data_IF_324675989514
#
_entry.id   IF_324675989514
#
_cell.length_a   1.000
_cell.length_b   1.000
_cell.length_c   1.000
_cell.angle_alpha   90.00
_cell.angle_beta   90.00
_cell.angle_gamma   90.00
#
_symmetry.space_group_name_H-M   'P 1'
#
loop_
_entity.id
_entity.type
_entity.pdbx_description
1 polymer ?
#
# COMPACT_ATOMS: atom_id res chain seq x y z
N UNK A 1 -6.77 26.97 15.32
CA UNK A 1 -5.75 26.41 15.17
C UNK A 1 -5.31 25.76 13.88
N UNK A 2 -4.15 25.78 13.13
CA UNK A 2 -4.00 25.15 11.81
C UNK A 2 -4.21 23.48 12.03
N UNK A 3 -4.74 22.86 11.46
CA UNK A 3 -4.93 21.27 10.94
C UNK A 3 -3.38 20.71 11.07
N UNK A 4 -3.16 19.12 11.35
CA UNK A 4 -1.94 18.73 11.17
C UNK A 4 -2.07 18.28 9.64
N UNK A 5 -0.86 17.55 9.60
CA UNK A 5 -1.37 16.37 7.94
C UNK A 5 -1.63 15.42 7.87
N UNK A 6 -1.97 14.07 7.11
CA UNK A 6 -2.15 13.03 7.35
C UNK A 6 -0.65 12.42 6.50
N UNK A 7 0.24 12.16 6.70
CA UNK A 7 1.76 11.63 6.54
C UNK A 7 1.79 10.15 5.60
N UNK A 8 1.71 10.26 4.17
CA UNK A 8 1.60 8.73 4.01
C UNK A 8 3.29 7.87 3.73
N UNK A 9 3.72 7.21 5.14
CA UNK A 9 4.87 6.76 4.93
C UNK A 9 5.14 5.39 4.63
N UNK A 10 5.99 5.59 3.44
CA UNK A 10 6.04 4.05 2.75
C UNK A 10 6.73 3.44 3.57
N UNK A 11 6.80 2.13 3.53
CA UNK A 11 7.53 0.98 4.14
C UNK A 11 8.73 0.47 3.38
N UNK A 12 9.04 -0.36 3.73
CA UNK A 12 10.51 -1.33 2.86
C UNK A 12 9.57 -2.38 2.18
N UNK A 13 9.74 -2.69 1.47
CA UNK A 13 9.29 -4.25 0.42
C UNK A 13 9.95 -5.43 0.79
N UNK A 14 10.80 -5.53 2.36
CA UNK A 14 11.12 -6.36 2.90
C UNK A 14 10.59 -7.59 3.42
N UNK A 15 9.18 -7.42 3.43
CA UNK A 15 8.91 -8.15 4.48
C UNK A 15 8.36 -9.63 4.12
N UNK A 16 8.82 -10.66 4.69
CA UNK A 16 8.46 -11.88 4.79
C UNK A 16 10.58 -12.49 3.44
N UNK A 17 11.28 -11.58 3.57
CA UNK A 17 12.67 -11.90 2.90
C UNK A 17 12.89 -11.48 3.61
N UNK A 18 14.93 -11.11 3.59
CA UNK A 18 15.93 -10.89 4.50
C UNK A 18 15.72 -9.27 4.67
N UNK A 19 15.98 -8.93 5.70
CA UNK A 19 15.73 -7.27 5.88
C UNK A 19 16.96 -6.66 4.98
N UNK A 20 16.21 -5.16 4.85
CA UNK A 20 17.63 -4.31 4.35
C UNK A 20 17.78 -2.83 5.10
N UNK A 21 19.02 -2.18 5.41
CA UNK A 21 19.05 -1.65 6.01
C UNK A 21 18.09 -0.28 5.38
N UNK A 22 17.60 0.31 6.42
CA UNK A 22 16.31 0.96 5.66
C UNK A 22 16.57 2.21 5.01
N UNK A 23 18.40 2.75 5.10
CA UNK A 23 18.64 4.21 4.71
C UNK A 23 19.37 3.46 2.91
N UNK A 24 19.00 2.37 3.02
CA UNK A 24 19.38 1.94 1.32
C UNK A 24 17.53 1.86 0.42
N UNK A 25 16.94 2.17 1.13
CA UNK A 25 15.57 2.09 0.48
C UNK A 25 14.19 3.11 0.53
N UNK A 26 15.13 3.80 1.98
CA UNK A 26 14.16 4.81 2.16
C UNK A 26 15.11 6.20 2.22
N UNK A 27 14.54 7.51 1.41
CA UNK A 27 14.85 8.62 1.63
C UNK A 27 15.67 8.98 3.09
N UNK A 28 16.31 9.73 3.23
CA UNK A 28 16.81 10.45 4.92
C UNK A 28 15.69 11.13 4.96
N UNK A 29 14.95 12.12 4.33
CA UNK A 29 13.93 13.35 4.66
C UNK A 29 12.56 12.09 4.88
N UNK A 30 12.13 11.22 4.34
CA UNK A 30 11.36 10.41 4.81
C UNK A 30 11.50 10.00 6.15
N UNK A 31 12.90 9.27 6.10
CA UNK A 31 13.24 8.65 7.79
C UNK A 31 13.01 10.02 8.85
N UNK A 32 13.53 10.78 8.30
CA UNK A 32 13.30 11.93 9.59
C UNK A 32 11.90 12.82 9.83
N UNK A 33 10.78 12.01 8.99
CA UNK A 33 9.79 12.68 9.32
C UNK A 33 8.81 12.01 9.82
N UNK A 34 8.89 10.46 9.61
CA UNK A 34 8.15 9.32 10.17
C UNK A 34 9.10 9.53 11.89
N UNK A 35 10.19 9.52 12.03
CA UNK A 35 10.84 9.85 13.21
C UNK A 35 10.22 11.09 13.99
N UNK A 36 9.73 11.89 13.74
CA UNK A 36 9.17 13.61 14.46
C UNK A 36 7.51 13.43 14.86
N UNK A 37 6.77 12.13 13.75
CA UNK A 37 5.65 11.63 14.35
C UNK A 37 5.11 11.04 15.53
N UNK A 38 4.27 11.54 16.46
CA UNK A 38 3.84 10.98 17.61
C UNK A 38 2.23 10.64 17.63
N UNK A 39 1.78 10.21 16.67
CA UNK A 39 0.64 9.47 16.37
C UNK A 39 0.34 8.87 14.77
N UNK A 40 0.14 7.52 14.97
CA UNK A 40 0.07 6.35 14.09
C UNK A 40 -1.22 6.12 13.73
N UNK A 41 -1.79 5.72 12.62
CA UNK A 41 -2.89 4.75 12.22
C UNK A 41 -1.77 4.01 11.45
N UNK A 42 -2.27 2.39 11.62
CA UNK A 42 -1.21 1.95 11.15
C UNK A 42 -2.25 0.09 10.35
N UNK A 43 -1.37 -0.87 9.89
CA UNK A 43 -2.37 -2.09 9.38
C UNK A 43 -2.48 -3.09 10.84
N UNK A 44 -1.73 -3.05 11.44
CA UNK A 44 -1.04 -3.70 12.53
C UNK A 44 -0.09 -2.80 13.42
N UNK A 45 -0.35 -2.71 14.92
CA UNK A 45 0.42 -2.33 15.62
C UNK A 45 1.63 -2.90 15.99
N UNK A 46 1.73 -4.17 15.86
CA UNK A 46 3.27 -4.72 16.16
C UNK A 46 4.47 -4.44 15.07
N UNK A 47 4.25 -4.45 13.84
CA UNK A 47 4.94 -4.27 12.58
C UNK A 47 4.84 -2.99 12.46
N UNK A 48 4.54 -1.60 12.67
CA UNK A 48 4.88 -0.21 13.23
C UNK A 48 5.52 0.18 14.00
N UNK A 49 5.27 -0.96 14.74
CA UNK A 49 6.42 -0.28 16.53
C UNK A 49 7.73 -1.31 15.58
N UNK A 50 8.12 -2.23 15.14
CA UNK A 50 9.28 -2.86 14.33
C UNK A 50 9.94 -2.34 13.44
N UNK A 51 9.41 -1.54 12.59
CA UNK A 51 9.50 -0.20 11.29
C UNK A 51 10.03 1.03 12.59
N UNK A 52 9.40 1.30 13.54
CA UNK A 52 9.93 2.52 14.33
C UNK A 52 11.06 2.54 15.01
N UNK A 53 11.52 1.42 15.36
CA UNK A 53 12.56 0.59 15.73
C UNK A 53 13.93 0.60 14.75
N UNK A 54 13.18 0.52 13.50
CA UNK A 54 14.67 0.77 12.36
C UNK A 54 14.59 2.04 12.02
N UNK A 55 13.78 2.98 12.41
CA UNK A 55 13.84 4.19 11.88
C UNK A 55 14.90 4.79 13.37
N UNK A 56 14.58 4.55 14.80
CA UNK A 56 15.30 5.19 15.84
C UNK A 56 16.26 4.74 15.74
N UNK A 57 17.03 3.69 14.82
CA UNK A 57 18.44 3.46 14.34
C UNK A 57 19.36 4.02 13.64
N UNK A 58 18.40 4.73 12.80
CA UNK A 58 19.24 5.78 11.81
C UNK A 58 18.75 7.32 12.21
N UNK A 59 17.39 7.70 13.07
CA UNK A 59 17.23 8.68 13.54
C UNK A 59 16.62 9.08 14.80
N UNK A 60 17.63 9.53 15.79
CA UNK A 60 16.13 9.44 16.82
C UNK A 60 14.77 10.15 16.98
N UNK A 61 13.92 9.37 17.45
CA UNK A 61 12.59 9.47 17.45
C UNK A 61 12.11 10.98 18.43
N UNK A 62 11.59 11.77 18.04
CA UNK A 62 10.87 12.64 19.06
C UNK A 62 10.13 12.77 20.13
N UNK A 63 9.59 11.24 19.73
CA UNK A 63 9.40 10.72 21.44
C UNK A 63 9.45 9.06 21.90
N UNK A 64 9.79 9.02 23.11
CA UNK A 64 10.00 6.98 22.92
C UNK A 64 9.13 6.42 22.02
N UNK A 65 8.83 5.31 21.88
CA UNK A 65 7.93 4.46 21.68
C UNK A 65 6.97 3.82 22.52
N UNK A 66 7.29 4.11 23.51
CA UNK A 66 6.04 3.99 24.46
C UNK A 66 4.91 5.50 24.70
N UNK A 67 5.76 6.40 24.47
CA UNK A 67 4.56 7.49 24.12
C UNK A 67 4.18 7.86 22.74
N UNK A 68 4.54 7.21 21.73
CA UNK A 68 4.18 7.17 20.77
C UNK A 68 2.57 6.14 20.58
N UNK A 69 1.54 7.05 20.02
CA UNK A 69 0.63 6.51 19.82
C UNK A 69 0.38 5.77 18.22
N UNK A 70 -0.05 4.65 18.14
CA UNK A 70 -0.42 3.66 16.96
C UNK A 70 -1.54 3.12 17.33
N UNK A 71 -2.83 3.78 16.50
CA UNK A 71 -4.32 3.22 16.36
C UNK A 71 -4.10 2.11 15.17
N UNK A 72 -4.88 1.14 14.83
CA UNK A 72 -4.91 0.10 13.74
C UNK A 72 -5.94 0.70 13.14
N UNK A 73 -5.93 0.43 12.00
CA UNK A 73 -7.44 0.64 10.92
C UNK A 73 -8.09 -0.14 11.01
N UNK A 74 -9.27 0.00 11.11
CA UNK A 74 -10.15 -0.36 11.24
C UNK A 74 -10.55 -1.86 10.49
N UNK A 75 -10.86 -2.54 10.54
CA UNK A 75 -11.28 -4.03 9.40
C UNK A 75 -12.87 -4.40 9.51
N UNK A 76 -13.28 -4.81 8.40
CA UNK A 76 -14.72 -5.25 8.33
C UNK A 76 -14.79 -6.25 9.41
N UNK A 77 -16.18 -6.31 10.09
CA UNK A 77 -16.68 -7.30 11.21
C UNK A 77 -16.24 -9.02 10.17
N UNK A 78 -15.75 -9.88 11.00
CA UNK A 78 -15.03 -11.00 10.62
C UNK A 78 -16.65 -11.63 10.21
N UNK A 79 -16.32 -12.27 8.62
CA UNK A 79 -17.57 -12.72 8.16
C UNK A 79 -18.44 -11.72 7.67
N UNK A 80 -18.52 -10.43 7.39
CA UNK A 80 -19.34 -9.53 7.10
C UNK A 80 -18.89 -8.64 5.59
N UNK A 81 -19.51 -8.60 4.85
CA UNK A 81 -18.95 -8.20 3.52
C UNK A 81 -19.18 -6.58 3.78
N UNK A 82 -19.90 -5.84 4.58
CA UNK A 82 -20.05 -4.24 4.99
C UNK A 82 -18.77 -3.95 4.64
N UNK A 83 -18.78 -2.58 4.33
CA UNK A 83 -17.51 -1.73 4.71
C UNK A 83 -17.52 -1.09 5.92
N UNK A 84 -16.39 -0.88 6.49
CA UNK A 84 -16.17 -0.06 7.79
C UNK A 84 -17.17 1.35 7.67
N UNK A 85 -18.15 1.30 8.87
CA UNK A 85 -18.37 2.66 8.84
C UNK A 85 -17.53 4.05 8.62
N UNK A 86 -17.65 4.89 7.88
CA UNK A 86 -16.63 6.05 8.22
C UNK A 86 -16.70 6.78 8.86
N UNK A 87 -17.80 6.74 10.44
CA UNK A 87 -17.07 7.12 11.65
C UNK A 87 -15.43 6.54 12.22
N UNK A 88 -15.45 5.68 11.90
CA UNK A 88 -14.60 4.94 12.71
C UNK A 88 -13.32 5.19 11.84
N UNK A 89 -13.26 5.87 10.74
CA UNK A 89 -12.02 6.08 9.83
C UNK A 89 -12.00 7.54 10.35
N UNK A 90 -13.00 8.43 10.22
CA UNK A 90 -13.27 10.01 10.51
C UNK A 90 -12.12 9.81 12.41
N UNK A 91 -12.59 9.13 13.01
CA UNK A 91 -12.24 8.55 14.59
C UNK A 91 -10.65 8.79 14.77
N UNK A 92 -10.06 8.21 13.31
CA UNK A 92 -8.33 8.14 13.46
C UNK A 92 -8.03 9.52 13.12
N UNK A 93 -8.64 9.95 12.12
CA UNK A 93 -8.37 11.88 12.23
C UNK A 93 -8.18 12.26 13.64
N UNK A 94 -8.42 12.53 14.72
CA UNK A 94 -8.70 13.56 15.69
C UNK A 94 -7.17 14.17 16.01
N UNK A 95 -6.20 13.49 15.85
CA UNK A 95 -4.67 13.75 16.30
C UNK A 95 -4.54 15.00 15.30
N UNK A 96 -5.06 14.77 13.92
CA UNK A 96 -4.52 15.79 13.00
C UNK A 96 -5.90 17.09 12.65
N UNK A 97 -7.22 16.53 13.31
CA UNK A 97 -7.88 17.61 13.85
C UNK A 97 -7.50 18.86 15.47
N UNK A 98 -6.91 17.87 15.66
CA UNK A 98 -5.76 18.82 16.86
C UNK A 98 -4.84 19.68 16.78
N UNK A 99 -4.45 19.08 15.92
CA UNK A 99 -3.05 19.99 14.88
C UNK A 99 -1.93 19.28 14.94
N UNK A 100 -2.09 18.06 14.97
CA UNK A 100 -0.81 17.72 15.62
C UNK A 100 -0.65 16.23 13.61
N UNK A 101 0.47 15.99 13.55
CA UNK A 101 0.85 15.39 12.20
C UNK A 101 0.84 13.93 12.81
N UNK A 102 0.00 13.19 11.59
CA UNK A 102 -0.58 11.92 11.80
C UNK A 102 0.34 10.76 10.88
N UNK A 103 0.71 10.09 11.10
CA UNK A 103 1.00 9.06 10.13
C UNK A 103 0.14 7.97 9.43
N UNK A 104 0.61 7.34 8.41
CA UNK A 104 -0.17 6.39 7.41
C UNK A 104 0.84 5.44 7.28
N UNK A 105 0.83 4.38 7.56
CA UNK A 105 1.97 3.12 7.29
C UNK A 105 1.07 1.36 7.55
N UNK A 106 1.61 0.72 6.04
CA UNK A 106 0.90 -0.50 6.24
C UNK A 106 2.09 -1.41 5.84
N UNK A 107 1.82 -2.55 6.14
CA UNK A 107 2.77 -3.78 5.92
C UNK A 107 3.97 -3.52 5.26
N UNK A 108 4.33 -3.41 4.31
CA UNK A 108 4.89 -3.18 3.01
C UNK A 108 4.72 -1.84 1.63
N UNK A 109 5.61 -1.45 1.67
CA UNK A 109 5.83 -0.18 0.44
C UNK A 109 5.08 0.81 0.57
N UNK A 110 4.55 1.25 -0.15
CA UNK A 110 3.23 2.81 -0.50
C UNK A 110 1.89 2.30 0.31
N UNK A 111 1.86 3.15 2.00
CA UNK A 111 0.21 2.70 1.74
C UNK A 111 -1.14 3.32 1.16
N UNK A 112 -2.03 2.63 0.86
CA UNK A 112 -3.30 3.12 0.34
C UNK A 112 -3.38 3.01 -1.07
N UNK A 113 -2.30 2.20 -1.63
CA UNK A 113 -2.56 1.43 -2.84
C UNK A 113 -2.29 0.20 -2.87
N UNK A 114 -3.42 -0.21 -3.10
CA UNK A 114 -3.63 -1.85 -3.16
C UNK A 114 -3.80 -2.11 -1.44
N UNK A 115 -3.50 -1.80 -0.61
CA UNK A 115 -3.38 -1.94 0.90
C UNK A 115 -4.49 -0.82 1.35
N UNK A 116 -4.97 -1.45 2.96
CA UNK A 116 -5.77 -0.70 3.80
C UNK A 116 -5.42 0.87 3.52
N UNK A 117 -6.12 2.27 4.10
CA UNK A 117 -5.99 3.39 4.10
C UNK A 117 -6.54 4.40 3.40
N UNK A 118 -6.74 3.64 2.03
CA UNK A 118 -7.87 4.77 1.06
C UNK A 118 -8.71 5.55 1.48
N UNK A 119 -9.60 4.77 2.62
CA UNK A 119 -10.77 5.28 3.32
C UNK A 119 -10.37 6.33 4.40
N UNK A 120 -8.67 6.22 4.70
CA UNK A 120 -8.52 7.12 5.59
C UNK A 120 -8.06 8.25 5.01
N UNK A 121 -7.70 8.43 3.61
CA UNK A 121 -7.49 9.16 3.20
C UNK A 121 -8.35 10.16 2.52
N UNK A 122 -9.61 9.53 2.38
CA UNK A 122 -10.77 10.29 1.71
C UNK A 122 -11.40 10.76 3.25
N UNK A 123 -11.20 10.27 4.28
CA UNK A 123 -11.80 11.01 5.24
C UNK A 123 -10.73 12.16 5.48
N UNK A 124 -9.54 11.82 5.60
CA UNK A 124 -9.11 13.15 5.80
C UNK A 124 -9.23 13.90 4.65
N UNK A 125 -9.47 14.02 3.17
CA UNK A 125 -9.81 15.09 2.29
C UNK A 125 -11.16 15.47 2.51
N UNK A 126 -11.89 14.79 2.66
CA UNK A 126 -13.78 14.89 3.68
C UNK A 126 -13.53 16.10 4.67
N UNK A 127 -12.36 15.84 5.92
CA UNK A 127 -12.45 16.87 6.82
C UNK A 127 -11.46 18.13 6.27
N UNK A 128 -11.16 17.84 5.22
CA UNK A 128 -9.89 19.14 5.22
C UNK A 128 -9.02 19.18 6.05
N UNK A 129 -8.39 18.32 6.22
CA UNK A 129 -6.61 17.26 6.54
C UNK A 129 -6.22 17.53 5.35
N UNK A 130 -4.37 17.93 5.41
CA UNK A 130 -4.05 18.16 4.14
C UNK A 130 -3.29 16.79 4.20
N UNK A 131 -3.04 15.92 2.89
CA UNK A 131 -2.47 14.48 2.92
C UNK A 131 -1.21 14.73 2.22
N UNK A 132 -0.43 14.29 2.60
CA UNK A 132 1.01 14.40 1.84
C UNK A 132 2.18 13.15 1.63
N UNK A 133 1.75 12.69 0.96
CA UNK A 133 2.51 11.15 0.38
C UNK A 133 4.17 11.36 0.79
N UNK A 134 4.86 10.59 1.05
CA UNK A 134 6.25 10.26 1.24
C UNK A 134 6.59 9.61 0.02
N UNK A 135 7.99 9.83 -0.60
CA UNK A 135 8.58 8.73 -1.73
C UNK A 135 9.43 7.59 -0.67
N UNK A 136 8.78 6.73 -1.61
CA UNK A 136 9.49 5.34 -1.30
C UNK A 136 8.92 4.88 -2.05
N UNK A 137 9.09 3.05 -1.64
CA UNK A 137 8.99 2.23 -2.46
C UNK A 137 7.65 1.52 -2.62
N UNK A 138 7.72 0.95 -4.29
CA UNK A 138 5.81 0.70 -4.87
C UNK A 138 6.77 -0.97 -5.54
N UNK A 139 6.30 -2.40 -5.32
CA UNK A 139 6.25 -3.41 -5.78
C UNK A 139 6.00 -2.87 -7.41
N UNK A 140 4.41 -2.36 -7.47
CA UNK A 140 3.75 -2.59 -8.58
C UNK A 140 4.65 -1.54 -9.76
N UNK A 141 5.14 -0.47 -9.40
CA UNK A 141 6.01 0.28 -10.36
C UNK A 141 6.93 0.03 -10.54
N UNK A 142 7.94 -0.57 -9.27
CA UNK A 142 9.52 -0.79 -9.97
C UNK A 142 8.93 -2.37 -10.80
N UNK A 143 8.06 -3.15 -10.38
CA UNK A 143 7.90 -4.22 -11.35
C UNK A 143 7.57 -3.53 -12.94
N UNK A 144 6.76 -3.26 -13.02
CA UNK A 144 6.37 -2.34 -14.43
C UNK A 144 7.94 -1.46 -14.81
N UNK A 145 8.53 -0.95 -14.00
CA UNK A 145 9.81 -0.24 -14.95
C UNK A 145 10.69 -1.50 -15.28
N UNK A 146 10.75 -2.50 -14.88
CA UNK A 146 11.44 -3.48 -14.76
C UNK A 146 11.49 -4.04 -16.15
N UNK A 147 9.59 -4.44 -16.39
CA UNK A 147 9.34 -5.53 -17.23
C UNK A 147 9.79 -5.54 -18.75
N UNK A 148 9.60 -4.13 -19.02
CA UNK A 148 10.05 -4.07 -20.23
C UNK A 148 8.69 -3.52 -20.98
N UNK A 149 7.49 -3.60 -20.65
CA UNK A 149 6.79 -3.42 -21.11
C UNK A 149 6.16 -1.82 -21.43
N UNK A 150 5.05 -1.29 -21.38
CA UNK A 150 4.36 0.22 -21.71
C UNK A 150 4.23 0.68 -20.72
N UNK A 151 5.50 1.93 -19.86
CA UNK A 151 5.12 2.22 -18.21
C UNK A 151 4.57 3.47 -18.68
N UNK A 152 4.16 4.20 -19.63
CA UNK A 152 3.06 5.10 -20.17
C UNK A 152 1.92 4.98 -19.47
N UNK A 153 1.48 3.85 -20.15
CA UNK A 153 0.27 3.36 -20.02
C UNK A 153 0.01 2.02 -19.72
N UNK A 154 -0.54 2.01 -18.14
CA UNK A 154 -0.50 0.96 -17.40
C UNK A 154 -2.32 1.13 -16.64
N UNK A 155 -2.64 -0.54 -16.00
CA UNK A 155 -3.51 -0.23 -15.08
C UNK A 155 -3.03 -1.53 -14.16
N UNK A 156 -3.61 -1.14 -12.95
CA UNK A 156 -4.06 -1.72 -11.42
C UNK A 156 -4.81 -2.24 -11.40
N UNK A 157 -4.92 -3.76 -11.31
CA UNK A 157 -6.08 -4.56 -11.69
C UNK A 157 -6.66 -5.82 -10.18
N UNK A 158 -5.69 -5.63 -9.44
CA UNK A 158 -5.57 -6.08 -8.28
C UNK A 158 -5.50 -7.99 -8.34
N UNK A 159 -6.11 -8.40 -7.33
CA UNK A 159 -6.43 -9.87 -7.65
C UNK A 159 -7.68 -10.37 -9.09
N UNK A 160 -7.31 -11.14 -9.58
CA UNK A 160 -7.88 -12.26 -10.66
C UNK A 160 -9.16 -13.09 -9.26
N UNK A 161 -10.30 -13.33 -10.05
CA UNK A 161 -11.23 -13.81 -9.70
C UNK A 161 -10.79 -15.14 -9.00
N UNK A 162 -11.16 -16.06 -7.95
CA UNK A 162 -10.94 -17.61 -7.74
C UNK A 162 -11.21 -18.40 -8.30
N UNK A 163 -12.72 -18.51 -8.66
CA UNK A 163 -12.72 -19.00 -10.12
C UNK A 163 -12.24 -19.49 -11.11
N UNK A 164 -12.35 -20.20 -11.67
CA UNK A 164 -11.36 -21.14 -12.64
C UNK A 164 -12.23 -20.27 -13.84
N UNK A 165 -13.27 -20.20 -14.38
CA UNK A 165 -13.93 -19.70 -15.47
C UNK A 165 -13.76 -18.17 -15.82
N UNK A 166 -14.17 -17.69 -14.41
CA UNK A 166 -13.85 -16.06 -14.27
C UNK A 166 -12.89 -15.81 -14.45
N UNK A 167 -11.29 -16.34 -13.45
CA UNK A 167 -10.37 -15.92 -14.20
C UNK A 167 -10.30 -16.14 -15.40
N UNK A 168 -10.49 -16.96 -16.72
CA UNK A 168 -10.18 -17.29 -17.33
C UNK A 168 -10.82 -16.03 -18.36
N UNK A 169 -12.27 -16.04 -17.98
CA UNK A 169 -12.93 -14.82 -19.10
C UNK A 169 -12.51 -13.75 -18.81
N UNK A 170 -11.70 -12.95 -17.56
CA UNK A 170 -11.27 -11.61 -17.04
C UNK A 170 -10.12 -11.94 -17.57
N UNK A 171 -8.88 -13.02 -17.76
CA UNK A 171 -7.56 -13.04 -18.29
C UNK A 171 -7.83 -12.42 -19.73
N UNK A 172 -8.62 -12.86 -20.38
CA UNK A 172 -9.31 -12.58 -22.05
C UNK A 172 -9.59 -11.16 -22.40
N UNK A 173 -10.05 -10.84 -20.90
CA UNK A 173 -10.09 -9.34 -21.49
C UNK A 173 -9.82 -8.24 -21.22
N UNK A 174 -8.64 -8.49 -20.31
CA UNK A 174 -7.13 -7.57 -20.19
C UNK A 174 -6.78 -8.11 -20.93
N UNK A 175 -6.19 -9.21 -22.13
CA UNK A 175 -5.33 -9.46 -23.02
C UNK A 175 -5.88 -8.03 -24.10
N UNK A 176 -7.14 -8.31 -24.55
CA UNK A 176 -8.38 -7.51 -25.34
C UNK A 176 -8.09 -6.16 -25.17
N UNK A 177 -8.40 -5.64 -24.02
CA UNK A 177 -7.65 -3.98 -23.14
C UNK A 177 -6.47 -3.87 -23.18
N UNK A 178 -5.28 -4.62 -23.08
CA UNK A 178 -3.59 -4.30 -23.47
C UNK A 178 -3.60 -3.76 -24.91
N UNK A 179 -3.92 -4.89 -25.98
CA UNK A 179 -4.11 -4.76 -26.94
C UNK A 179 -4.70 -3.81 -27.79
N UNK A 180 -5.55 -3.21 -27.43
CA UNK A 180 -6.77 -1.95 -27.81
C UNK A 180 -6.09 -1.07 -27.58
N UNK A 181 -6.21 -0.22 -26.03
CA UNK A 181 -5.37 0.38 -25.46
C UNK A 181 -4.11 0.46 -25.37
N UNK A 182 -2.64 -0.35 -25.76
CA UNK A 182 -1.71 -0.64 -25.76
C UNK A 182 -1.28 0.20 -24.26
N UNK A 183 -1.74 -0.80 -23.26
CA UNK A 183 -1.76 -0.29 -21.75
C UNK A 183 -1.29 -1.91 -20.85
N UNK A 184 -0.34 -1.16 -20.54
CA UNK A 184 0.16 -2.81 -19.93
C UNK A 184 -1.03 -2.89 -18.12
N UNK A 185 -1.40 -4.14 -18.34
CA UNK A 185 -2.39 -5.11 -17.01
C UNK A 185 -1.14 -5.55 -15.78
N UNK A 186 -1.27 -4.44 -14.48
CA UNK A 186 -0.44 -4.97 -13.55
C UNK A 186 -1.28 -5.53 -12.94
N UNK A 187 -1.28 -7.32 -12.26
CA UNK A 187 -1.91 -7.87 -11.50
C UNK A 187 -1.16 -8.31 -10.02
N UNK A 188 -1.96 -8.59 -9.08
CA UNK A 188 -1.19 -9.18 -8.08
C UNK A 188 -1.82 -10.77 -7.54
N UNK A 189 -1.20 -11.53 -6.71
CA UNK A 189 -1.57 -12.74 -6.21
C UNK A 189 -1.34 -12.80 -5.42
N UNK A 190 -1.71 -14.06 -4.09
CA UNK A 190 -1.64 -14.32 -3.01
C UNK A 190 -0.10 -15.85 -3.33
N UNK A 191 0.74 -15.81 -2.76
CA UNK A 191 1.67 -16.63 -2.70
C UNK A 191 1.45 -18.25 -2.98
N UNK A 192 -0.02 -18.76 -2.55
CA UNK A 192 -0.05 -20.20 -3.00
C UNK A 192 -1.26 -20.34 -4.32
N UNK A 193 -1.29 -18.95 -4.90
CA UNK A 193 -2.33 -19.07 -6.30
C UNK A 193 -1.11 -19.27 -7.10
N UNK A 194 -0.14 -18.21 -7.16
CA UNK A 194 0.63 -18.05 -8.17
C UNK A 194 0.72 -19.54 -9.41
N UNK A 195 1.43 -20.74 -8.78
CA UNK A 195 1.01 -21.22 -9.53
C UNK A 195 0.09 -22.00 -10.41
N UNK A 196 -1.28 -21.48 -9.82
CA UNK A 196 -2.10 -21.68 -10.77
C UNK A 196 -2.75 -20.92 -11.77
N UNK A 197 -2.67 -19.56 -11.10
CA UNK A 197 -2.46 -18.32 -11.87
C UNK A 197 -1.57 -18.46 -13.60
N UNK A 198 -0.53 -18.56 -13.29
CA UNK A 198 0.29 -18.59 -14.44
C UNK A 198 0.32 -20.14 -15.51
N UNK A 199 -0.65 -21.33 -14.93
CA UNK A 199 -1.18 -22.19 -15.56
C UNK A 199 -2.43 -21.69 -16.52
N UNK A 200 -3.03 -20.54 -15.86
CA UNK A 200 -4.28 -20.02 -16.65
C UNK A 200 -3.61 -18.99 -17.23
N UNK A 201 -3.01 -18.35 -17.12
CA UNK A 201 -2.58 -17.24 -18.24
C UNK A 201 -1.58 -18.10 -19.11
N UNK A 202 -0.97 -19.08 -19.24
CA UNK A 202 -0.40 -19.80 -20.51
C UNK A 202 -1.41 -20.82 -21.35
N UNK A 203 -2.18 -21.35 -20.80
CA UNK A 203 -3.70 -21.76 -21.17
C UNK A 203 -4.34 -20.75 -22.08
N UNK A 204 -4.51 -19.43 -21.66
CA UNK A 204 -5.85 -18.87 -22.23
C UNK A 204 -5.17 -17.47 -22.85
N UNK A 205 -3.93 -17.13 -23.04
CA UNK A 205 -3.67 -15.95 -23.70
C UNK A 205 -3.00 -16.42 -24.68
N UNK A 206 -2.77 -15.84 -25.89
CA UNK A 206 -2.68 -16.03 -26.80
C UNK A 206 -0.64 -15.87 -26.42
N UNK A 207 -0.49 -17.07 -27.61
CA UNK A 207 1.41 -17.50 -27.69
C UNK A 207 2.46 -15.69 -27.64
N UNK A 208 1.62 -15.23 -28.67
CA UNK A 208 2.72 -13.85 -28.66
C UNK A 208 2.40 -12.56 -27.42
N UNK A 209 1.49 -13.36 -26.25
CA UNK A 209 0.98 -11.99 -25.29
C UNK A 209 2.55 -11.78 -24.25
N UNK A 210 3.45 -10.58 -24.45
CA UNK A 210 4.49 -10.83 -23.30
C UNK A 210 3.64 -10.56 -21.85
N UNK A 211 4.36 -11.47 -21.24
CA UNK A 211 4.46 -11.53 -19.71
C UNK A 211 5.59 -11.47 -18.66
N UNK A 212 5.26 -10.02 -17.48
CA UNK A 212 6.42 -10.37 -16.81
C UNK A 212 6.12 -10.83 -15.61
N UNK A 213 6.91 -11.17 -14.65
CA UNK A 213 6.61 -11.96 -13.14
C UNK A 213 7.93 -11.48 -12.90
#
# INVERSE_FOLDING_TARGET
MNKGRLLLVPNTLDLGAAEVELQDVLPLGVIRQAAALAHWAAEDARSARAFLKRVAAVVPLARPLQETSIRELPRPRKGSREPVPAAEWQALLAPALAGHDLGLISEAGLPAVADPGAALVEAAHAAGVPVLPLAGASSLLLALAASGLNGQSFAFVGYLPQDAAARTARLRELESTSRRLQQTQLIIETPYRNAALLAALLASLAPETRLSV
#
